data_IF_988925802241
#
_entry.id   IF_988925802241
#
_cell.length_a   1.000
_cell.length_b   1.000
_cell.length_c   1.000
_cell.angle_alpha   90.00
_cell.angle_beta   90.00
_cell.angle_gamma   90.00
#
_symmetry.space_group_name_H-M   'P 1'
#
loop_
_entity.id
_entity.type
_entity.pdbx_description
1 polymer ?
#
# COMPACT_ATOMS: atom_id res chain seq x y z
N UNK A 1 37.48 -0.36 -13.23
CA UNK A 1 36.37 0.09 -13.04
C UNK A 1 35.80 -0.36 -12.04
N UNK A 2 36.09 0.35 -10.94
CA UNK A 2 35.34 -0.48 -9.53
C UNK A 2 34.06 0.17 -9.02
N UNK A 3 33.26 -0.43 -9.79
CA UNK A 3 31.50 -0.15 -9.41
C UNK A 3 31.30 -0.57 -8.27
N UNK A 4 31.54 0.70 -7.33
CA UNK A 4 31.19 0.72 -5.89
C UNK A 4 29.13 0.99 -5.85
N UNK A 5 29.13 -0.67 -6.09
CA UNK A 5 27.53 -0.71 -5.51
C UNK A 5 27.48 -0.60 -4.14
N UNK A 6 26.97 0.95 -4.25
CA UNK A 6 26.39 1.21 -2.34
C UNK A 6 25.34 0.67 -2.36
N UNK A 7 25.54 0.19 -1.23
CA UNK A 7 24.71 -0.48 -0.54
C UNK A 7 23.06 -0.19 -0.37
N UNK A 8 22.19 -0.30 -0.83
CA UNK A 8 20.82 0.58 -0.62
C UNK A 8 20.47 0.29 0.29
N UNK A 9 21.01 0.93 1.22
CA UNK A 9 20.47 1.21 2.93
C UNK A 9 18.81 1.61 2.65
N UNK A 10 18.20 0.82 2.45
CA UNK A 10 16.91 1.26 2.67
C UNK A 10 16.58 1.05 4.03
N UNK A 11 16.87 2.75 4.05
CA UNK A 11 16.37 3.15 5.65
C UNK A 11 15.22 3.11 5.94
N UNK A 12 15.70 2.45 7.56
CA UNK A 12 14.36 1.90 8.35
C UNK A 12 13.50 3.41 8.52
N UNK A 13 12.35 2.70 7.81
CA UNK A 13 10.88 3.12 7.90
C UNK A 13 10.40 2.81 9.48
N UNK A 14 11.18 3.53 10.26
CA UNK A 14 10.23 3.90 11.59
C UNK A 14 9.25 4.71 11.27
N UNK A 15 8.60 4.34 10.59
CA UNK A 15 7.23 5.69 10.49
C UNK A 15 6.06 5.70 11.58
N UNK A 16 6.03 5.64 12.64
CA UNK A 16 4.87 5.89 13.73
C UNK A 16 4.52 7.09 13.11
N UNK A 17 3.25 6.48 12.54
CA UNK A 17 2.35 8.17 12.21
C UNK A 17 1.03 7.75 12.48
N UNK A 18 0.68 7.75 13.69
CA UNK A 18 -0.64 8.10 13.89
C UNK A 18 -1.69 9.06 13.54
N UNK A 19 -2.91 9.03 12.70
CA UNK A 19 -3.63 9.49 12.55
C UNK A 19 -5.14 8.97 11.93
N UNK A 20 -5.87 9.45 13.57
CA UNK A 20 -7.59 9.11 13.24
C UNK A 20 -7.88 10.16 12.39
N UNK A 21 -8.51 9.44 11.71
CA UNK A 21 -9.92 9.62 10.80
C UNK A 21 -11.08 9.14 10.42
N UNK A 22 -11.97 9.82 11.07
CA UNK A 22 -13.45 9.32 10.78
C UNK A 22 -14.19 9.51 9.35
N UNK A 23 -14.28 8.31 8.62
CA UNK A 23 -14.67 8.38 7.29
C UNK A 23 -15.93 7.37 7.05
N UNK A 24 -17.34 8.14 7.11
CA UNK A 24 -18.61 7.48 6.87
C UNK A 24 -18.70 7.73 5.56
N UNK A 25 -18.89 7.02 4.80
CA UNK A 25 -19.61 7.26 3.44
C UNK A 25 -19.86 5.55 2.61
N UNK A 26 -21.02 5.64 3.43
CA UNK A 26 -22.29 4.52 2.76
C UNK A 26 -23.11 5.30 1.88
N UNK A 27 -22.94 4.77 0.37
CA UNK A 27 -23.98 5.31 -0.77
C UNK A 27 -24.05 4.06 -1.68
N UNK A 28 -24.83 3.08 -1.49
CA UNK A 28 -24.99 2.02 -2.40
C UNK A 28 -25.86 2.75 -3.76
N UNK A 29 -25.32 2.58 -4.72
CA UNK A 29 -25.59 3.22 -6.01
C UNK A 29 -25.30 2.10 -7.00
N UNK A 30 -25.73 1.08 -7.82
CA UNK A 30 -25.62 0.30 -8.62
C UNK A 30 -25.38 1.50 -10.41
N UNK A 31 -23.98 0.85 -10.36
CA UNK A 31 -23.74 1.42 -11.82
C UNK A 31 -22.69 0.82 -12.16
N UNK A 32 -22.52 1.01 -13.34
CA UNK A 32 -21.51 0.51 -14.62
C UNK A 32 -19.94 0.11 -13.85
N UNK A 33 -19.36 -1.80 -14.44
CA UNK A 33 -18.51 -1.54 -13.91
C UNK A 33 -17.41 -0.88 -14.06
N UNK A 34 -16.96 0.19 -13.01
CA UNK A 34 -16.07 1.20 -13.08
C UNK A 34 -15.31 0.48 -12.08
N UNK A 35 -14.04 1.58 -12.35
CA UNK A 35 -12.64 1.21 -11.47
C UNK A 35 -13.63 1.33 -9.76
N UNK A 36 -13.61 0.34 -9.33
CA UNK A 36 -13.39 0.45 -7.69
C UNK A 36 -12.37 1.97 -6.66
N UNK A 37 -13.15 2.19 -6.23
CA UNK A 37 -12.41 3.60 -5.55
C UNK A 37 -12.58 2.40 -3.78
N UNK A 38 -11.09 2.56 -3.02
CA UNK A 38 -10.36 1.61 -1.92
C UNK A 38 -9.85 3.18 -1.16
N UNK A 39 -10.30 2.92 0.19
CA UNK A 39 -9.85 3.99 1.44
C UNK A 39 -8.21 3.24 1.60
N UNK A 40 -7.78 4.41 1.83
CA UNK A 40 -6.17 4.18 2.20
C UNK A 40 -6.03 2.62 3.40
N UNK A 41 -7.02 3.21 4.42
CA UNK A 41 -6.83 2.09 5.33
C UNK A 41 -7.25 0.81 5.14
N UNK A 42 -8.33 0.26 3.67
CA UNK A 42 -8.54 -0.89 3.53
C UNK A 42 -7.26 -1.11 2.80
N UNK A 43 -6.53 -0.70 1.94
CA UNK A 43 -5.17 -0.92 1.57
C UNK A 43 -4.36 -1.25 2.31
N UNK A 44 -4.21 -0.88 3.35
CA UNK A 44 -3.22 -0.86 4.43
C UNK A 44 -3.89 -2.33 5.47
N UNK A 45 -5.15 -2.32 5.48
CA UNK A 45 -5.33 -3.64 6.16
C UNK A 45 -4.99 -4.84 4.96
N UNK A 46 -5.36 -5.05 3.44
CA UNK A 46 -5.35 -5.46 3.30
C UNK A 46 -3.76 -5.94 2.72
N UNK A 47 -3.19 -4.95 3.09
CA UNK A 47 -1.48 -5.36 2.41
C UNK A 47 -0.49 -5.78 4.06
N UNK A 48 -1.41 -5.23 5.10
CA UNK A 48 -0.74 -6.08 6.32
C UNK A 48 0.01 -4.51 6.74
N UNK A 49 -0.69 -3.82 6.41
CA UNK A 49 0.35 -2.22 6.25
C UNK A 49 1.53 -2.43 5.65
N UNK A 50 1.62 -2.61 4.44
CA UNK A 50 2.62 -2.60 3.56
C UNK A 50 4.16 -3.42 4.14
N UNK A 51 3.59 -4.16 4.59
CA UNK A 51 4.72 -4.87 5.03
C UNK A 51 5.82 -5.67 3.99
N UNK A 52 7.02 -5.63 4.14
CA UNK A 52 8.52 -6.38 3.10
C UNK A 52 7.87 -7.98 2.98
N UNK A 53 7.06 -8.45 4.14
CA UNK A 53 6.86 -9.85 3.55
C UNK A 53 5.89 -9.94 2.28
N UNK A 54 5.08 -8.57 1.97
CA UNK A 54 3.87 -8.57 0.90
C UNK A 54 4.59 -7.96 -0.38
N UNK A 55 6.04 -7.21 0.00
CA UNK A 55 6.79 -6.81 -1.54
C UNK A 55 6.85 -7.84 -2.29
N UNK A 56 6.20 -7.27 -3.41
CA UNK A 56 6.76 -8.15 -4.94
C UNK A 56 7.88 -7.60 -5.52
N UNK A 57 8.05 -6.21 -5.44
CA UNK A 57 9.01 -5.33 -6.54
C UNK A 57 9.47 -4.12 -5.82
N UNK A 58 10.50 -3.67 -6.60
CA UNK A 58 10.44 -2.10 -6.49
C UNK A 58 11.18 -1.77 -7.64
N UNK A 59 10.75 -0.11 -8.49
CA UNK A 59 10.87 0.15 -9.55
C UNK A 59 11.02 1.28 -9.49
N UNK A 60 10.56 2.22 -10.97
CA UNK A 60 10.52 3.78 -10.80
C UNK A 60 9.17 3.99 -10.69
N UNK A 61 8.38 3.20 -10.39
CA UNK A 61 6.59 3.16 -9.92
C UNK A 61 7.09 2.75 -8.58
N UNK A 62 8.14 2.88 -7.53
CA UNK A 62 7.78 2.99 -6.48
C UNK A 62 7.87 1.11 -5.98
N UNK A 63 7.14 0.79 -4.82
CA UNK A 63 7.12 -0.09 -3.99
C UNK A 63 5.39 -1.05 -4.00
N UNK A 64 5.53 -2.18 -5.06
CA UNK A 64 4.54 -2.74 -5.47
C UNK A 64 4.24 -4.47 -4.29
N UNK A 65 2.98 -4.03 -3.50
CA UNK A 65 2.45 -4.96 -2.29
C UNK A 65 1.65 -5.59 -2.54
N UNK A 66 1.59 -7.05 -2.24
CA UNK A 66 0.27 -7.91 -2.25
C UNK A 66 -0.65 -7.55 -1.23
N UNK A 67 -1.71 -7.68 -1.66
CA UNK A 67 -2.72 -7.72 -0.72
C UNK A 67 -3.84 -7.97 -1.10
N UNK A 68 -4.82 -9.00 0.15
CA UNK A 68 -6.10 -8.95 -0.42
C UNK A 68 -7.21 -8.62 0.56
N UNK A 69 -8.34 -8.12 -0.46
CA UNK A 69 -9.39 -6.70 0.02
C UNK A 69 -10.49 -8.00 0.93
N UNK A 70 -11.21 -7.28 1.76
CA UNK A 70 -11.93 -8.48 2.52
C UNK A 70 -13.30 -8.99 1.80
N UNK A 71 -13.56 -7.72 0.53
CA UNK A 71 -14.66 -7.69 -0.10
C UNK A 71 -14.61 -8.75 -1.33
N UNK A 72 -13.22 -9.52 -1.84
CA UNK A 72 -12.80 -10.33 -2.45
C UNK A 72 -13.21 -11.35 -2.64
#
# INVERSE_FOLDING_TARGET
MEVDNGTRSASSLDGERKKESKGKSVSSRKSNKAAASFEFHELAAATRGFKEVNLIGEGVSGRVYKGRLSTG
#
